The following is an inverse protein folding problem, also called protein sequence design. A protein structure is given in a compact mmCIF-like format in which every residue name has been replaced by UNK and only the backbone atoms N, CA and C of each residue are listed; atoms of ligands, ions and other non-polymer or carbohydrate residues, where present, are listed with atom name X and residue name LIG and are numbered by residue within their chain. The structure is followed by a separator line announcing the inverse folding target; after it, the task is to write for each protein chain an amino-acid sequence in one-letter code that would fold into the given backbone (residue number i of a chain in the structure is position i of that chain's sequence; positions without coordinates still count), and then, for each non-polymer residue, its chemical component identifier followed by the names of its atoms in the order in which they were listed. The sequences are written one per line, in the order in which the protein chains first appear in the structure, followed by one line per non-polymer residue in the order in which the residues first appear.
data_IF_939467383108
#
_entry.id   IF_939467383108
#
_cell.length_a   1.000
_cell.length_b   1.000
_cell.length_c   1.000
_cell.angle_alpha   90.00
_cell.angle_beta   90.00
_cell.angle_gamma   90.00
#
_symmetry.space_group_name_H-M   'P 1'
#
loop_
_entity.id
_entity.type
_entity.pdbx_description
1 polymer ?
#
# COMPACT_ATOMS: atom_id res chain seq x y z
N UNK A 1 -9.83 -7.91 2.42
CA UNK A 1 -8.55 -7.03 1.88
C UNK A 1 -8.25 -8.21 0.52
N UNK A 2 -8.09 -7.51 -0.23
CA UNK A 2 -7.64 -8.45 -1.82
C UNK A 2 -6.17 -8.69 -1.81
N UNK A 3 -5.33 -7.57 -1.83
CA UNK A 3 -4.12 -8.12 -1.84
C UNK A 3 -3.42 -6.92 -0.91
N UNK A 4 -1.95 -6.93 -0.87
CA UNK A 4 -0.86 -6.44 -0.24
C UNK A 4 0.17 -6.13 -1.33
N UNK A 5 0.70 -4.84 -1.74
CA UNK A 5 1.99 -4.61 -2.53
C UNK A 5 2.97 -3.86 -1.68
N UNK A 6 4.08 -4.35 -1.28
CA UNK A 6 5.17 -3.87 -0.75
C UNK A 6 5.69 -2.67 -2.23
N UNK A 7 5.92 -1.70 -1.91
CA UNK A 7 6.76 -0.76 -2.46
C UNK A 7 7.95 0.05 -2.44
N UNK A 8 8.25 1.09 -2.75
CA UNK A 8 9.62 1.86 -2.45
C UNK A 8 10.61 1.39 -2.40
N UNK A 9 11.55 2.06 -1.31
CA UNK A 9 13.06 1.13 -0.94
C UNK A 9 13.31 -0.03 -0.54
N UNK A 10 12.64 -0.42 0.32
CA UNK A 10 12.29 -2.04 0.71
C UNK A 10 12.16 -3.04 -0.70
N UNK A 11 11.10 -2.25 -1.54
CA UNK A 11 11.01 -3.36 -2.74
C UNK A 11 11.83 -2.92 -3.69
N UNK A 12 12.67 -1.95 -3.73
CA UNK A 12 13.78 -1.82 -4.86
C UNK A 12 15.01 -2.40 -4.42
N UNK A 13 15.36 -2.73 -3.27
CA UNK A 13 16.78 -3.27 -2.52
C UNK A 13 17.00 -2.25 -2.34
N UNK A 14 16.82 -0.57 -2.21
CA UNK A 14 17.43 0.81 -1.80
C UNK A 14 17.14 0.82 -0.47
N UNK A 15 17.33 -0.01 0.15
CA UNK A 15 16.86 0.02 1.58
C UNK A 15 17.67 0.20 2.25
N UNK A 16 18.04 0.77 3.36
CA UNK A 16 18.84 1.29 4.82
C UNK A 16 18.00 1.26 6.17
N UNK A 17 18.78 1.00 7.10
CA UNK A 17 18.69 0.78 8.50
C UNK A 17 17.43 1.82 8.81
N UNK A 18 16.93 2.85 7.99
CA UNK A 18 15.57 3.64 8.49
C UNK A 18 14.97 3.87 7.35
N UNK A 19 15.04 2.86 6.60
CA UNK A 19 13.78 2.91 5.29
C UNK A 19 12.51 2.31 5.82
N UNK A 20 11.17 2.73 5.67
CA UNK A 20 10.29 2.19 6.23
C UNK A 20 9.40 1.40 5.06
N UNK A 21 9.05 0.77 5.19
CA UNK A 21 7.77 -0.28 4.65
C UNK A 21 6.74 0.32 4.11
N UNK A 22 6.45 0.28 2.29
CA UNK A 22 5.34 1.29 2.15
C UNK A 22 4.32 0.16 1.53
N UNK A 23 3.54 -0.29 1.79
CA UNK A 23 1.87 -1.01 1.98
C UNK A 23 0.92 -0.51 0.95
N UNK A 24 0.61 -0.78 -0.30
CA UNK A 24 -0.43 -0.40 -1.13
C UNK A 24 -1.39 -1.65 -0.50
N UNK A 25 -2.57 -1.58 -0.03
CA UNK A 25 -3.61 -2.32 0.50
C UNK A 25 -4.18 -2.30 -0.22
N UNK A 26 -5.26 -3.46 -1.32
CA UNK A 26 -6.27 -3.18 -2.05
C UNK A 26 -7.38 -4.09 -1.37
N UNK A 27 -8.60 -3.13 -1.37
CA UNK A 27 -10.06 -3.82 -0.58
C UNK A 27 -10.59 -3.82 -1.94
N UNK A 28 -11.73 -4.69 -1.61
CA UNK A 28 -12.70 -4.64 -2.47
C UNK A 28 -13.56 -3.73 -2.40
N UNK A 29 -14.32 -2.90 -1.15
CA UNK A 29 -15.00 -1.91 -0.71
C UNK A 29 -14.50 -1.61 1.12
N UNK A 30 -14.92 -0.53 1.36
CA UNK A 30 -14.78 -0.24 2.89
C UNK A 30 -15.76 1.11 3.12
N UNK A 31 -16.68 0.55 4.14
CA UNK A 31 -17.50 1.99 4.50
C UNK A 31 -17.05 3.67 4.84
N UNK A 32 -15.51 3.38 5.59
CA UNK A 32 -15.01 4.12 6.20
C UNK A 32 -14.25 5.00 5.23
N UNK A 33 -14.10 6.87 5.23
CA UNK A 33 -13.19 7.24 4.51
C UNK A 33 -11.57 6.93 4.55
N UNK A 34 -11.16 7.25 3.75
CA UNK A 34 -9.39 6.58 3.95
C UNK A 34 -8.35 7.31 4.84
N UNK A 35 -8.84 8.17 5.50
CA UNK A 35 -8.02 8.42 6.82
C UNK A 35 -8.25 7.36 7.99
N UNK A 36 -9.76 7.06 8.05
CA UNK A 36 -9.88 6.01 8.95
C UNK A 36 -9.36 4.62 8.85
N UNK A 37 -9.52 4.58 7.15
CA UNK A 37 -8.94 3.18 6.76
C UNK A 37 -7.54 3.08 7.37
N UNK A 38 -6.40 4.24 6.94
CA UNK A 38 -4.97 4.07 7.29
C UNK A 38 -5.09 4.07 9.03
N UNK A 39 -5.95 4.65 10.09
CA UNK A 39 -5.23 4.52 11.17
C UNK A 39 -5.67 2.72 11.73
N UNK A 40 -6.74 2.36 11.14
CA UNK A 40 -7.15 0.61 11.03
C UNK A 40 -6.25 -0.14 10.42
N UNK A 41 -5.58 -0.05 9.53
CA UNK A 41 -4.30 -0.78 9.20
C UNK A 41 -3.00 -0.58 9.73
N UNK A 42 -2.49 0.93 9.99
CA UNK A 42 -1.21 1.04 10.53
C UNK A 42 -1.81 0.40 12.52
N UNK A 43 -2.59 0.15 12.63
CA UNK A 43 -2.74 -0.50 13.92
C UNK A 43 -2.26 -2.05 13.60
N UNK A 44 -3.05 -2.52 12.76
CA UNK A 44 -2.68 -4.16 12.38
C UNK A 44 -1.46 -4.21 12.29
N UNK A 45 -0.17 -3.34 11.44
CA UNK A 45 1.13 -3.56 11.59
C UNK A 45 2.07 -2.82 12.36
N UNK A 46 1.39 -2.75 14.24
CA UNK A 46 2.02 -1.99 14.94
C UNK A 46 3.31 -2.19 15.44
N UNK A 47 3.21 -3.89 15.38
CA UNK A 47 4.72 -4.72 16.30
C UNK A 47 5.33 -5.31 14.83
N UNK A 48 5.39 -5.16 13.32
CA UNK A 48 5.96 -4.94 12.38
C UNK A 48 7.24 -4.69 12.77
N UNK A 49 8.67 -5.43 12.47
CA UNK A 49 9.68 -4.95 12.57
C UNK A 49 10.24 -4.11 12.13
N UNK A 50 9.67 -2.94 11.01
CA UNK A 50 9.91 -1.85 10.67
C UNK A 50 9.08 -1.04 10.88
N UNK A 51 8.95 0.44 10.60
CA UNK A 51 8.06 1.64 10.23
C UNK A 51 7.45 0.68 9.10
N UNK A 52 6.09 0.93 8.79
CA UNK A 52 4.89 0.81 7.95
C UNK A 52 4.32 2.06 7.88
N UNK A 53 4.11 2.38 6.27
CA UNK A 53 3.26 3.46 6.25
C UNK A 53 2.25 2.48 5.38
N UNK A 54 0.82 2.80 5.43
CA UNK A 54 -0.24 1.83 4.65
C UNK A 54 -1.08 2.95 3.46
N UNK A 55 -1.23 2.46 2.31
CA UNK A 55 -2.53 3.11 1.14
C UNK A 55 -3.14 2.37 1.34
N UNK A 56 -4.31 2.33 1.82
CA UNK A 56 -5.51 1.18 1.96
C UNK A 56 -6.60 1.77 1.15
N UNK A 57 -6.70 1.43 -0.11
CA UNK A 57 -7.52 2.20 -1.55
C UNK A 57 -8.56 0.86 -1.65
N UNK A 58 -9.54 1.04 -2.14
CA UNK A 58 -10.41 0.35 -2.60
C UNK A 58 -10.34 -0.09 -4.60
N UNK A 59 -10.84 -1.23 -4.89
CA UNK A 59 -10.49 -1.41 -6.17
C UNK A 59 -11.18 0.25 -6.99
N UNK A 60 -12.44 0.25 -6.76
CA UNK A 60 -12.62 1.63 -7.31
C UNK A 60 -12.39 2.48 -7.22
N UNK A 61 -11.27 3.23 -6.11
CA UNK A 61 -10.48 3.80 -6.11
C UNK A 61 -9.25 3.99 -7.06
N UNK A 62 -8.71 2.97 -7.02
CA UNK A 62 -7.18 2.47 -7.68
C UNK A 62 -7.70 2.81 -9.47
N UNK A 63 -8.87 2.06 -9.67
CA UNK A 63 -9.20 2.09 -11.45
C UNK A 63 -9.15 3.62 -11.41
N UNK A 64 -10.59 4.76 -10.62
CA UNK A 64 -10.29 5.97 -10.90
C UNK A 64 -8.83 6.72 -10.85
N UNK A 65 -8.25 6.27 -10.21
CA UNK A 65 -6.38 6.74 -10.06
C UNK A 65 -5.59 6.39 -11.43
N UNK A 66 -6.01 4.80 -12.02
CA UNK A 66 -5.34 4.60 -13.14
C UNK A 66 -5.94 5.35 -14.52
N UNK A 67 -7.07 5.18 -14.46
CA UNK A 67 -7.83 6.69 -15.48
C UNK A 67 -7.34 7.90 -15.45
N UNK A 68 -7.09 8.82 -14.46
CA UNK A 68 -6.00 9.75 -14.65
C UNK A 68 -4.59 9.75 -14.97
N UNK A 69 -3.84 8.60 -15.27
CA UNK A 69 -2.76 8.38 -15.27
C UNK A 69 -1.83 8.92 -13.96
N UNK A 70 -2.13 8.17 -12.51
CA UNK A 70 -1.64 8.68 -11.43
C UNK A 70 -0.67 8.06 -10.97
N UNK A 71 0.63 8.77 -11.26
CA UNK A 71 1.94 8.70 -10.78
C UNK A 71 2.18 7.49 -9.70
N UNK A 72 1.44 7.42 -8.74
CA UNK A 72 1.44 6.76 -7.10
C UNK A 72 1.15 5.17 -7.86
N UNK A 73 0.74 5.13 -8.94
CA UNK A 73 0.11 3.67 -9.04
C UNK A 73 1.13 3.24 -10.01
N UNK A 74 1.56 3.92 -11.24
CA UNK A 74 2.41 3.80 -11.99
C UNK A 74 3.44 3.34 -11.04
N UNK A 75 4.27 3.86 -9.91
CA UNK A 75 5.09 3.34 -9.66
C UNK A 75 5.43 2.22 -8.61
N UNK A 76 3.81 2.03 -7.93
CA UNK A 76 3.35 0.40 -7.46
C UNK A 76 3.66 -0.18 -8.50
N UNK A 77 3.06 0.13 -9.73
CA UNK A 77 2.82 -1.08 -10.89
C UNK A 77 4.60 -1.89 -11.27
N UNK A 78 5.25 -0.54 -11.34
CA UNK A 78 6.61 -0.76 -11.65
C UNK A 78 7.25 -1.79 -10.53
N UNK A 79 7.40 -0.60 -9.64
CA UNK A 79 8.38 -1.60 -8.01
C UNK A 79 7.87 -2.49 -7.03
N UNK A 80 6.44 -2.57 -7.41
CA UNK A 80 5.73 -3.31 -6.36
C UNK A 80 5.71 -4.72 -6.17
N UNK A 81 6.03 -5.72 -4.97
CA UNK A 81 6.32 -6.68 -4.89
C UNK A 81 4.85 -7.36 -4.17
N UNK A 82 4.15 -8.37 -4.44
CA UNK A 82 2.87 -9.00 -4.23
C UNK A 82 3.73 -9.90 -2.92
N UNK A 83 2.78 -9.37 -1.85
CA UNK A 83 3.00 -9.87 -0.79
C UNK A 83 1.87 -10.82 0.20
N UNK A 84 0.28 -10.90 -0.49
CA UNK A 84 -0.53 -11.51 -0.56
C UNK A 84 -1.12 -11.02 -1.34
N UNK A 85 -1.00 -12.50 -2.58
CA UNK A 85 -2.06 -12.48 -3.58
C UNK A 85 -3.12 -13.71 -3.18
N UNK A 86 -4.53 -12.75 -4.17
CA UNK A 86 -5.54 -13.65 -3.95
C UNK A 86 -5.61 -15.36 -4.66
#
# INVERSE_FOLDING_TARGET
MLQVVLFGSLATGRATVRSDADLLIVLREHPDPARERIAEYLDAFREAPVPVDVFPFTVGEIERRRARGDAFLNRVDTQGVDLVAP
#
